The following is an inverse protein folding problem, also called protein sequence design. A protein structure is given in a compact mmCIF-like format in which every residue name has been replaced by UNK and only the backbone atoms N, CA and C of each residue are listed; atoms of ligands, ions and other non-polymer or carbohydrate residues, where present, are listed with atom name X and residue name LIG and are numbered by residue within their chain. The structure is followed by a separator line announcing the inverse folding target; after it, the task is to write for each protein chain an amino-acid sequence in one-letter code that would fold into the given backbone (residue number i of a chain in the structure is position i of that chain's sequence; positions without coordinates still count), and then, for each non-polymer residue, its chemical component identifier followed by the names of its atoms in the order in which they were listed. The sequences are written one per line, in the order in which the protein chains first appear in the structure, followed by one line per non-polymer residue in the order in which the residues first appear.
data_IF_495255132286
#
_entry.id   IF_495255132286
#
_cell.length_a   1.000
_cell.length_b   1.000
_cell.length_c   1.000
_cell.angle_alpha   90.00
_cell.angle_beta   90.00
_cell.angle_gamma   90.00
#
_symmetry.space_group_name_H-M   'P 1'
#
loop_
_entity.id
_entity.type
_entity.pdbx_description
1 polymer ?
#
# COMPACT_ATOMS: atom_id res chain seq x y z
N UNK A 1 6.54 -1.66 -2.31
CA UNK A 1 6.03 -0.50 -3.27
C UNK A 1 5.21 0.40 -2.35
N UNK A 2 3.73 0.22 -1.88
CA UNK A 2 2.58 0.46 -1.77
C UNK A 2 3.11 1.02 -0.22
N UNK A 3 3.81 0.25 0.76
CA UNK A 3 4.34 0.59 2.10
C UNK A 3 5.50 1.65 1.80
N UNK A 4 6.04 2.24 1.02
CA UNK A 4 6.78 2.84 0.99
C UNK A 4 6.04 4.12 0.85
N UNK A 5 5.37 4.36 -0.07
CA UNK A 5 4.64 5.57 -0.34
C UNK A 5 3.34 6.06 0.99
N UNK A 6 2.51 5.14 1.63
CA UNK A 6 2.18 5.12 3.27
C UNK A 6 2.83 6.26 3.84
N UNK A 7 3.91 5.07 4.36
CA UNK A 7 4.93 5.39 5.38
C UNK A 7 5.42 7.43 4.65
N UNK A 8 5.65 7.85 3.27
CA UNK A 8 5.80 8.75 2.89
C UNK A 8 5.18 9.75 3.13
N UNK A 9 4.04 9.18 3.12
CA UNK A 9 2.93 10.08 3.38
C UNK A 9 2.68 10.60 4.77
N UNK A 10 2.75 9.87 5.90
CA UNK A 10 2.90 9.92 7.16
C UNK A 10 4.17 10.94 7.11
N UNK A 11 5.08 10.64 6.73
CA UNK A 11 6.59 10.88 7.21
C UNK A 11 6.21 13.06 6.49
N UNK A 12 5.12 13.19 5.37
CA UNK A 12 5.32 14.09 5.01
C UNK A 12 3.99 15.08 5.51
N UNK A 13 3.27 14.30 6.08
CA UNK A 13 2.85 14.97 7.53
C UNK A 13 3.36 15.25 9.08
N UNK A 14 4.46 14.58 9.03
CA UNK A 14 5.23 14.89 10.21
C UNK A 14 4.71 14.02 11.50
N UNK A 15 3.59 13.01 10.77
CA UNK A 15 3.68 11.64 11.68
C UNK A 15 4.78 10.47 11.63
N UNK A 16 5.39 10.10 12.69
CA UNK A 16 6.21 9.23 12.38
C UNK A 16 5.82 7.65 12.02
N UNK A 17 5.80 7.01 10.91
CA UNK A 17 5.44 5.50 10.91
C UNK A 17 5.64 4.42 11.66
N UNK A 18 4.77 3.66 11.63
CA UNK A 18 5.04 2.57 12.53
C UNK A 18 6.46 1.76 11.75
N UNK A 19 7.11 1.04 12.58
CA UNK A 19 8.08 0.55 11.94
C UNK A 19 7.53 -1.26 11.88
N UNK A 20 6.55 -0.98 11.19
CA UNK A 20 5.52 -2.40 10.55
C UNK A 20 5.76 -2.68 9.32
N UNK A 21 5.26 -3.62 8.54
CA UNK A 21 5.02 -3.72 7.20
C UNK A 21 3.51 -4.07 6.66
N UNK A 22 2.60 -4.19 7.81
CA UNK A 22 1.12 -4.38 7.85
C UNK A 22 0.88 -2.90 7.15
N UNK A 23 0.12 -3.60 5.61
CA UNK A 23 -0.40 -2.00 4.88
C UNK A 23 -1.61 -1.47 5.35
N UNK A 24 -2.34 -2.05 5.75
CA UNK A 24 -4.01 -2.24 6.37
C UNK A 24 -3.46 -1.41 7.60
N UNK A 25 -2.24 -1.30 8.50
CA UNK A 25 -2.29 -0.68 9.97
C UNK A 25 -1.55 1.28 9.30
N UNK A 26 -0.76 0.94 8.34
CA UNK A 26 -0.02 2.04 8.01
C UNK A 26 -1.55 2.97 6.73
N UNK A 27 -2.51 2.41 6.19
CA UNK A 27 -3.78 2.58 5.64
C UNK A 27 -4.37 3.27 6.79
N UNK A 28 -4.79 2.87 7.94
CA UNK A 28 -5.71 3.21 9.17
C UNK A 28 -4.76 4.48 9.47
N UNK A 29 -3.43 4.52 9.81
CA UNK A 29 -2.56 5.32 10.10
C UNK A 29 -3.17 6.90 8.98
N UNK A 30 -2.81 6.63 7.84
CA UNK A 30 -3.39 7.84 7.02
C UNK A 30 -4.83 8.28 7.03
N UNK A 31 -5.84 7.56 6.56
CA UNK A 31 -7.18 7.56 6.91
C UNK A 31 -7.36 9.08 7.95
N UNK A 32 -6.85 8.45 9.45
CA UNK A 32 -7.12 9.51 10.35
C UNK A 32 -6.39 10.62 10.14
N UNK A 33 -5.64 11.10 9.02
CA UNK A 33 -4.76 12.56 8.66
C UNK A 33 -5.67 12.67 7.53
N UNK A 34 -6.20 12.14 6.52
CA UNK A 34 -7.15 12.24 5.67
C UNK A 34 -8.09 11.11 5.30
N UNK A 35 -9.13 11.40 5.58
CA UNK A 35 -10.07 10.43 5.32
C UNK A 35 -10.51 10.01 3.69
N UNK A 36 -9.97 10.52 3.22
CA UNK A 36 -9.98 10.54 1.53
C UNK A 36 -9.22 9.78 1.07
N UNK A 37 -7.93 8.67 1.86
CA UNK A 37 -7.84 7.10 2.13
C UNK A 37 -8.37 6.13 2.23
N UNK A 38 -9.51 6.43 2.37
CA UNK A 38 -10.42 5.40 2.69
C UNK A 38 -10.82 4.56 1.15
N UNK A 39 -10.51 5.29 -0.18
CA UNK A 39 -10.76 4.70 -1.33
C UNK A 39 -9.90 4.11 -1.75
N UNK A 40 -8.80 3.64 -0.90
CA UNK A 40 -7.56 2.50 -1.20
C UNK A 40 -7.67 1.37 -0.40
N UNK A 41 -8.72 1.58 0.53
CA UNK A 41 -8.85 0.27 1.68
C UNK A 41 -8.80 -1.38 0.38
N UNK A 42 -9.64 -1.39 -0.27
CA UNK A 42 -9.99 -2.73 -1.61
C UNK A 42 -8.37 -2.51 -2.39
N UNK A 43 -7.78 -1.83 -2.36
CA UNK A 43 -6.37 -2.08 -3.17
C UNK A 43 -5.36 -2.33 -2.26
N UNK A 44 -5.37 -1.96 -0.73
CA UNK A 44 -4.23 -2.38 0.02
C UNK A 44 -5.14 -3.99 0.83
N UNK A 45 -5.96 -4.15 1.36
CA UNK A 45 -6.66 -5.67 1.45
C UNK A 45 -6.04 -6.35 0.05
N UNK A 46 -6.21 -6.42 -1.40
CA UNK A 46 -5.69 -7.10 -2.26
C UNK A 46 -3.94 -7.17 -2.70
N UNK A 47 -3.31 -6.44 -2.09
CA UNK A 47 -2.10 -6.36 -2.13
C UNK A 47 -1.47 -7.20 -0.86
N UNK A 48 -2.16 -6.77 0.33
CA UNK A 48 -1.88 -7.86 1.16
C UNK A 48 -1.79 -9.20 1.41
N UNK A 49 -2.91 -10.00 0.17
CA UNK A 49 -2.54 -11.37 -0.04
C UNK A 49 -1.34 -11.60 -0.37
N UNK A 50 -0.56 -10.59 -1.16
CA UNK A 50 0.81 -10.90 -1.91
C UNK A 50 1.37 -10.59 -1.35
N UNK A 51 1.54 -10.11 0.06
CA UNK A 51 2.82 -9.36 0.59
C UNK A 51 3.70 -10.55 1.28
N UNK A 52 2.98 -11.28 2.14
CA UNK A 52 3.44 -12.52 2.64
C UNK A 52 4.20 -13.31 1.75
N UNK A 53 4.13 -13.77 0.30
CA UNK A 53 4.18 -14.79 -0.28
C UNK A 53 5.79 -14.06 -1.18
N UNK A 54 6.00 -12.93 -0.90
CA UNK A 54 7.69 -12.74 -1.49
C UNK A 54 8.36 -12.62 -0.46
N UNK A 55 8.40 -12.98 0.56
CA UNK A 55 9.65 -13.22 1.32
C UNK A 55 9.74 -14.96 1.77
N UNK A 56 9.06 -15.50 1.66
CA UNK A 56 9.51 -17.08 1.39
C UNK A 56 8.97 -17.36 -0.09
N UNK A 57 10.14 -18.02 -0.65
CA UNK A 57 9.74 -18.92 -1.78
C UNK A 57 8.45 -19.96 -1.89
N UNK A 58 8.68 -20.34 -0.65
CA UNK A 58 7.68 -21.62 -0.50
C UNK A 58 6.28 -21.16 -0.41
N UNK A 59 5.80 -19.75 0.10
CA UNK A 59 4.63 -19.26 0.57
C UNK A 59 4.23 -18.58 -0.75
N UNK A 60 4.96 -18.51 -2.16
CA UNK A 60 4.18 -18.22 -3.18
C UNK A 60 3.07 -19.37 -3.59
N UNK A 61 2.18 -18.75 -3.79
CA UNK A 61 0.71 -19.61 -3.98
C UNK A 61 1.24 -20.04 -5.54
N UNK A 62 1.55 -21.40 -5.49
CA UNK A 62 1.72 -22.47 -6.70
C UNK A 62 0.88 -21.81 -8.12
N UNK A 63 -0.30 -21.01 -7.85
CA UNK A 63 -1.10 -20.50 -9.05
C UNK A 63 -0.82 -19.24 -8.99
N UNK A 64 -0.11 -18.19 -9.06
CA UNK A 64 0.12 -16.73 -8.93
C UNK A 64 0.36 -16.54 -10.48
N UNK A 65 -1.06 -16.33 -11.38
CA UNK A 65 -1.66 -16.15 -12.68
C UNK A 65 -0.49 -14.45 -13.24
N UNK A 66 -0.71 -14.72 -14.20
CA UNK A 66 -0.25 -13.49 -14.85
C UNK A 66 -0.98 -12.19 -15.02
N UNK A 67 -2.45 -12.62 -15.08
CA UNK A 67 -3.11 -11.73 -14.49
C UNK A 67 -3.46 -11.30 -13.07
N UNK A 68 -3.79 -12.03 -12.15
CA UNK A 68 -2.97 -11.45 -10.97
C UNK A 68 -1.89 -10.58 -10.55
N UNK A 69 -0.85 -10.62 -11.14
CA UNK A 69 0.39 -10.26 -10.61
C UNK A 69 0.37 -8.53 -11.38
N UNK A 70 -0.58 -8.83 -13.05
CA UNK A 70 -0.65 -7.69 -13.85
C UNK A 70 -1.96 -6.51 -12.45
N UNK A 71 -3.11 -7.42 -12.16
CA UNK A 71 -3.89 -6.44 -11.04
C UNK A 71 -3.23 -6.17 -10.17
N UNK A 72 -2.11 -6.59 -9.52
CA UNK A 72 -1.19 -5.90 -7.99
C UNK A 72 -0.54 -4.94 -8.53
N UNK A 73 0.36 -5.02 -9.61
CA UNK A 73 1.12 -3.50 -10.03
C UNK A 73 -0.31 -2.37 -10.30
N UNK A 74 -0.99 -3.06 -11.03
CA UNK A 74 -2.37 -1.80 -11.06
C UNK A 74 -2.60 -1.31 -9.71
N UNK A 75 -3.03 -1.93 -8.95
CA UNK A 75 -3.46 -1.75 -7.26
C UNK A 75 -2.27 -1.01 -6.84
N UNK A 76 -1.35 -1.68 -6.77
CA UNK A 76 -0.26 -0.56 -6.21
C UNK A 76 0.44 0.52 -7.03
N UNK A 77 -0.31 0.62 -8.35
CA UNK A 77 0.40 2.06 -9.06
C UNK A 77 -0.84 3.00 -8.77
N UNK A 78 -2.16 2.84 -8.52
CA UNK A 78 -3.58 3.34 -8.15
C UNK A 78 -3.36 4.30 -6.42
N UNK A 79 -2.52 2.79 -5.65
CA UNK A 79 -1.88 3.52 -4.60
C UNK A 79 -0.73 5.01 -4.25
N UNK A 80 -0.33 4.27 -5.45
CA UNK A 80 1.17 5.35 -5.63
C UNK A 80 0.57 6.96 -6.07
N UNK A 81 -0.61 6.74 -7.58
CA UNK A 81 -0.61 8.01 -7.91
C UNK A 81 -1.37 8.69 -7.02
N UNK A 82 -2.32 8.28 -5.67
CA UNK A 82 -3.40 9.10 -5.07
C UNK A 82 -2.18 9.32 -4.52
N UNK A 83 -0.91 9.21 -3.39
CA UNK A 83 -0.53 9.61 -2.88
C UNK A 83 0.76 10.64 -3.42
N UNK A 84 0.62 10.22 -4.47
CA UNK A 84 1.95 11.42 -5.26
C UNK A 84 0.77 12.68 -5.77
N UNK A 85 -0.15 12.58 -5.82
CA UNK A 85 -1.63 13.52 -5.80
C UNK A 85 -1.64 14.48 -4.69
N UNK A 86 -1.29 13.96 -3.44
CA UNK A 86 -1.11 14.93 -2.22
C UNK A 86 -0.02 14.75 -1.77
N UNK A 87 1.52 14.78 -2.46
CA UNK A 87 2.67 14.83 -2.52
C UNK A 87 2.99 16.66 -2.69
N UNK A 88 1.76 17.10 -3.52
CA UNK A 88 2.15 18.36 -4.06
C UNK A 88 2.20 19.69 -2.99
N UNK A 89 3.40 19.69 -2.67
CA UNK A 89 4.43 20.42 -2.13
C UNK A 89 3.69 22.27 -2.85
N UNK A 90 3.94 22.95 -2.38
CA UNK A 90 3.01 24.64 -2.49
C UNK A 90 3.08 24.54 -3.51
#
# INVERSE_FOLDING_TARGET
MAEKYLKGYLLLRRQPPKRIHHLDLLLEDCITLDGSFQRLVDDVVFLKRYYVASRYPDDLPDDVRSEEAAAAITAASRLRDFVLARVKMP
#
